data_IF_316419578878
#
_entry.id   IF_316419578878
#
_cell.length_a   1.000
_cell.length_b   1.000
_cell.length_c   1.000
_cell.angle_alpha   90.00
_cell.angle_beta   90.00
_cell.angle_gamma   90.00
#
_symmetry.space_group_name_H-M   'P 1'
#
loop_
_entity.id
_entity.type
_entity.pdbx_description
1 polymer ?
#
# COMPACT_ATOMS: atom_id res chain seq x y z
N UNK A 1 16.24 -14.81 56.97
CA UNK A 1 16.10 -14.57 55.58
C UNK A 1 15.76 -15.09 54.54
N UNK A 2 14.73 -15.84 54.47
CA UNK A 2 13.79 -16.44 53.00
C UNK A 2 12.69 -16.28 52.71
N UNK A 3 12.02 -14.69 53.80
CA UNK A 3 10.91 -14.16 53.02
C UNK A 3 10.91 -13.33 51.67
N UNK A 4 12.31 -12.46 51.70
CA UNK A 4 12.52 -12.22 50.39
C UNK A 4 12.93 -12.91 48.98
N UNK A 5 13.36 -13.86 48.70
CA UNK A 5 13.64 -14.34 47.82
C UNK A 5 12.06 -14.97 47.16
N UNK A 6 10.91 -15.42 47.83
CA UNK A 6 9.98 -15.69 47.11
C UNK A 6 9.14 -14.20 46.31
N UNK A 7 9.53 -13.02 46.88
CA UNK A 7 8.87 -11.69 46.43
C UNK A 7 9.53 -11.37 44.64
N UNK A 8 10.49 -11.51 45.01
CA UNK A 8 11.59 -11.87 43.11
C UNK A 8 11.27 -12.45 42.43
N UNK A 9 10.79 -13.52 42.53
CA UNK A 9 10.45 -14.86 41.26
C UNK A 9 9.23 -15.12 41.23
N UNK A 10 8.12 -14.06 42.07
CA UNK A 10 6.55 -13.61 41.89
C UNK A 10 6.75 -12.57 40.81
N UNK A 11 7.36 -11.36 40.93
CA UNK A 11 7.70 -10.44 40.12
C UNK A 11 8.10 -10.86 38.69
N UNK A 12 9.19 -11.66 38.62
CA UNK A 12 10.14 -12.26 37.42
C UNK A 12 8.86 -13.01 36.62
N UNK A 13 8.23 -13.75 37.19
CA UNK A 13 6.84 -14.54 36.43
C UNK A 13 5.45 -13.82 35.93
N UNK A 14 5.61 -12.54 36.69
CA UNK A 14 4.14 -11.80 36.39
C UNK A 14 5.39 -10.97 34.74
N UNK A 15 6.16 -10.69 34.77
CA UNK A 15 6.74 -9.80 34.05
C UNK A 15 6.71 -11.02 32.24
N UNK A 16 7.19 -11.65 32.27
CA UNK A 16 7.13 -13.20 31.60
C UNK A 16 5.99 -13.25 31.12
N UNK A 17 4.42 -12.86 31.48
CA UNK A 17 3.33 -12.96 30.93
C UNK A 17 3.32 -11.92 29.53
N UNK A 18 3.23 -10.73 30.26
CA UNK A 18 3.46 -9.47 29.52
C UNK A 18 3.65 -9.52 28.50
N UNK A 19 4.37 -10.41 27.97
CA UNK A 19 4.95 -10.49 26.85
C UNK A 19 4.30 -11.81 25.43
N UNK A 20 3.42 -11.62 25.96
CA UNK A 20 2.04 -12.61 24.45
C UNK A 20 2.54 -12.14 23.55
N UNK A 21 3.65 -12.18 22.56
CA UNK A 21 3.33 -11.79 21.29
C UNK A 21 2.21 -12.15 20.68
N UNK A 22 1.73 -11.33 20.14
CA UNK A 22 0.28 -11.51 19.36
C UNK A 22 0.10 -12.46 18.59
N UNK A 23 -1.08 -13.29 18.69
CA UNK A 23 -1.65 -14.65 17.92
C UNK A 23 -0.77 -14.74 16.35
N UNK A 24 -0.32 -15.36 16.41
CA UNK A 24 0.59 -15.48 15.01
C UNK A 24 -0.54 -15.96 14.05
N UNK A 25 -1.79 -16.62 14.36
CA UNK A 25 -2.66 -16.92 13.86
C UNK A 25 -3.94 -16.19 13.62
N UNK A 26 -3.86 -14.78 13.90
CA UNK A 26 -4.52 -13.95 13.69
C UNK A 26 -3.88 -13.17 12.46
N UNK A 27 -3.08 -13.22 12.12
CA UNK A 27 -1.96 -13.32 10.47
C UNK A 27 -2.57 -14.38 9.33
N UNK A 28 -2.51 -15.58 9.75
CA UNK A 28 -3.15 -16.55 9.21
C UNK A 28 -3.81 -16.60 7.97
N UNK A 29 -4.68 -15.63 8.10
CA UNK A 29 -5.93 -15.68 7.34
C UNK A 29 -6.00 -13.99 6.29
N UNK A 30 -5.30 -13.46 6.74
CA UNK A 30 -5.45 -12.06 5.56
C UNK A 30 -4.13 -12.36 4.81
N UNK A 31 -4.36 -11.91 3.44
CA UNK A 31 -2.94 -11.85 2.44
C UNK A 31 -3.02 -10.37 2.02
N UNK A 32 -1.77 -10.02 1.53
CA UNK A 32 -1.60 -8.52 1.42
C UNK A 32 -2.10 -8.28 -0.57
N UNK A 33 -2.58 -7.26 -0.65
CA UNK A 33 -2.87 -7.63 -2.22
C UNK A 33 -1.78 -7.77 -2.83
N UNK A 34 -2.35 -8.79 -4.65
CA UNK A 34 -1.65 -9.03 -5.29
C UNK A 34 -1.61 -7.89 -6.61
N UNK A 35 -2.62 -7.59 -6.63
CA UNK A 35 -2.87 -6.66 -7.74
C UNK A 35 -3.30 -4.95 -7.83
N UNK A 36 -3.14 -4.05 -7.95
CA UNK A 36 -3.02 -2.82 -8.28
C UNK A 36 -3.94 -2.43 -9.54
N UNK A 37 -5.00 -1.88 -9.48
CA UNK A 37 -5.45 -1.36 -10.89
C UNK A 37 -5.47 0.35 -10.63
N UNK A 38 -4.61 1.27 -11.61
CA UNK A 38 -5.10 2.89 -12.37
C UNK A 38 -5.72 3.39 -12.78
N UNK A 39 -6.96 3.43 -12.57
CA UNK A 39 -8.24 3.84 -14.07
C UNK A 39 -7.78 5.48 -13.96
N UNK A 40 -7.42 6.12 -14.88
CA UNK A 40 -7.03 7.46 -15.55
C UNK A 40 -8.35 8.62 -16.04
N UNK A 41 -8.19 9.50 -16.08
CA UNK A 41 -8.96 10.58 -16.18
C UNK A 41 -9.68 10.23 -17.18
N UNK A 42 -9.83 9.85 -18.33
CA UNK A 42 -10.55 9.22 -19.53
C UNK A 42 -11.84 8.37 -19.17
N UNK A 43 -11.48 7.46 -17.82
CA UNK A 43 -12.28 6.77 -17.52
C UNK A 43 -13.03 7.13 -16.68
N UNK A 44 -12.04 8.11 -15.55
CA UNK A 44 -13.08 8.74 -14.74
C UNK A 44 -13.62 10.16 -14.67
N UNK A 45 -13.55 10.94 -15.75
CA UNK A 45 -13.99 12.02 -15.88
C UNK A 45 -13.87 13.21 -15.15
N UNK A 46 -13.00 12.82 -14.31
CA UNK A 46 -12.47 13.63 -13.17
C UNK A 46 -10.89 13.69 -13.20
N UNK A 47 -10.55 14.77 -12.84
CA UNK A 47 -9.25 14.88 -13.21
C UNK A 47 -8.27 14.15 -11.75
N UNK A 48 -8.78 13.00 -11.27
CA UNK A 48 -8.14 11.75 -10.93
C UNK A 48 -8.04 10.93 -11.16
N UNK A 49 -7.29 9.89 -10.55
CA UNK A 49 -6.46 8.50 -11.14
C UNK A 49 -7.52 7.91 -9.84
N UNK A 50 -7.95 6.77 -10.36
CA UNK A 50 -8.66 6.10 -9.26
C UNK A 50 -7.37 4.48 -8.88
N UNK A 51 -7.21 4.17 -7.88
CA UNK A 51 -6.39 3.04 -7.49
C UNK A 51 -7.66 2.37 -6.62
N UNK A 52 -7.37 0.78 -7.58
CA UNK A 52 -8.36 -0.07 -6.78
C UNK A 52 -7.49 -1.29 -6.40
N UNK A 53 -6.64 -1.98 -5.13
CA UNK A 53 -6.35 -2.50 -4.88
C UNK A 53 -7.53 -4.58 -4.67
N UNK A 54 -6.80 -5.15 -5.40
CA UNK A 54 -7.28 -6.54 -5.49
C UNK A 54 -6.42 -7.73 -5.04
N UNK A 55 -6.95 -8.89 -4.99
CA UNK A 55 -6.24 -10.13 -4.92
C UNK A 55 -5.55 -10.23 -3.36
N UNK A 56 -6.45 -9.67 -2.47
CA UNK A 56 -5.93 -9.68 -1.13
C UNK A 56 -7.32 -10.43 -0.23
N UNK A 57 -7.14 -11.23 1.11
CA UNK A 57 -8.21 -11.56 1.86
C UNK A 57 -7.72 -10.66 2.98
N UNK A 58 -9.29 -9.92 3.78
CA UNK A 58 -9.16 -8.79 4.45
C UNK A 58 -9.90 -9.88 5.89
N UNK A 59 -9.80 -8.67 6.97
CA UNK A 59 -10.73 -9.26 8.25
C UNK A 59 -11.33 -7.75 8.62
N UNK A 60 -12.10 -7.75 9.77
CA UNK A 60 -12.49 -6.31 10.11
C UNK A 60 -11.78 -5.35 10.02
N UNK A 61 -12.00 -3.96 9.84
CA UNK A 61 -10.80 -2.71 10.64
C UNK A 61 -9.67 -2.99 9.47
N UNK A 62 -9.50 -4.00 8.56
CA UNK A 62 -8.68 -3.63 7.83
C UNK A 62 -8.55 -2.52 7.14
N UNK A 63 -7.24 -1.81 7.17
CA UNK A 63 -6.97 -0.17 6.68
C UNK A 63 -5.85 -0.43 5.07
N UNK A 64 -5.83 0.66 4.43
CA UNK A 64 -4.90 0.53 3.22
C UNK A 64 -4.62 2.07 3.20
N UNK A 65 -2.85 1.30 3.14
CA UNK A 65 -1.98 2.63 2.83
C UNK A 65 -1.42 2.59 1.79
N UNK A 66 -1.48 3.89 0.78
CA UNK A 66 -0.97 3.84 -0.46
C UNK A 66 0.15 4.51 -0.36
N UNK A 67 1.11 4.76 -0.71
CA UNK A 67 2.08 5.36 -0.96
C UNK A 67 2.87 5.90 -2.40
N UNK A 68 2.96 7.14 -2.47
CA UNK A 68 2.82 7.55 -3.72
C UNK A 68 4.53 7.64 -4.19
N UNK A 69 5.16 7.23 -5.26
CA UNK A 69 6.11 8.04 -6.17
C UNK A 69 6.28 8.02 -7.02
N UNK A 70 5.93 9.24 -7.56
CA UNK A 70 5.49 9.99 -9.29
C UNK A 70 7.64 9.74 -9.36
N UNK A 71 7.37 9.78 -10.50
CA UNK A 71 8.93 9.29 -11.26
C UNK A 71 8.79 10.61 -12.43
N UNK A 72 9.90 11.50 -12.77
CA UNK A 72 10.25 12.41 -14.39
C UNK A 72 10.62 11.65 -15.28
N UNK A 73 11.30 10.24 -14.91
CA UNK A 73 12.33 9.92 -16.20
C UNK A 73 11.52 8.45 -16.40
N UNK A 74 11.25 8.09 -18.40
CA UNK A 74 11.08 6.93 -18.26
C UNK A 74 12.19 5.75 -19.02
N UNK A 75 13.28 6.85 -19.32
CA UNK A 75 14.09 5.88 -20.01
C UNK A 75 15.23 5.25 -19.20
N UNK A 76 15.05 5.08 -18.20
CA UNK A 76 15.48 4.03 -16.94
C UNK A 76 14.72 3.51 -17.05
N UNK A 77 15.35 1.52 -16.99
CA UNK A 77 14.62 0.91 -16.81
C UNK A 77 14.66 0.70 -15.22
N UNK A 78 14.94 1.62 -14.71
CA UNK A 78 15.23 1.42 -12.85
C UNK A 78 13.94 1.70 -12.57
N UNK A 79 13.55 0.60 -11.91
CA UNK A 79 12.27 0.28 -11.03
C UNK A 79 12.81 0.83 -9.51
N UNK A 80 13.70 1.23 -9.25
CA UNK A 80 13.73 1.79 -8.02
C UNK A 80 12.95 2.90 -7.16
N UNK A 81 12.52 2.99 -6.31
CA UNK A 81 11.38 3.91 -5.77
C UNK A 81 12.61 4.83 -5.50
N UNK A 82 12.66 5.73 -6.04
CA UNK A 82 13.60 7.32 -5.74
C UNK A 82 12.72 7.92 -4.47
N UNK A 83 13.75 8.18 -3.41
CA UNK A 83 13.83 8.21 -2.21
C UNK A 83 12.29 9.71 -1.47
N UNK A 84 11.77 10.46 -2.73
CA UNK A 84 11.23 11.12 -2.55
C UNK A 84 9.21 10.49 -2.38
N UNK A 85 9.22 9.95 -1.47
CA UNK A 85 7.48 9.85 -1.04
C UNK A 85 6.96 11.39 -1.22
N UNK A 86 6.05 10.68 -2.10
CA UNK A 86 5.50 12.17 -2.36
C UNK A 86 3.93 12.31 -1.43
N UNK A 87 3.06 10.91 -0.99
CA UNK A 87 2.25 10.68 0.16
C UNK A 87 2.10 9.90 0.70
N UNK A 88 0.98 9.83 1.19
CA UNK A 88 0.39 8.68 1.88
C UNK A 88 -1.14 9.39 1.96
N UNK A 89 -1.91 8.28 1.22
CA UNK A 89 -3.11 8.12 1.70
C UNK A 89 -3.56 6.86 2.55
N UNK A 90 -3.94 7.07 3.41
CA UNK A 90 -5.22 5.84 4.15
C UNK A 90 -6.37 5.94 3.70
N UNK A 91 -6.80 4.60 3.58
CA UNK A 91 -7.96 4.65 2.52
C UNK A 91 -8.60 3.22 3.65
N UNK A 92 -9.83 3.70 4.39
CA UNK A 92 -11.08 2.47 5.45
C UNK A 92 -10.84 1.28 4.37
N UNK A 93 -10.81 1.28 2.37
CA UNK A 93 -11.79 1.05 1.80
C UNK A 93 -10.22 0.82 1.23
N UNK A 94 -10.32 -0.70 0.65
CA UNK A 94 -9.65 -1.00 -0.87
C UNK A 94 -9.53 0.04 -2.37
N UNK A 95 -10.01 0.76 -1.79
CA UNK A 95 -9.70 1.99 -3.20
C UNK A 95 -9.03 3.51 -2.42
N UNK A 96 -8.42 4.13 -3.45
CA UNK A 96 -8.35 5.87 -2.78
C UNK A 96 -8.23 6.48 -4.26
N UNK A 97 -8.12 7.91 -4.03
CA UNK A 97 -8.65 8.94 -5.17
C UNK A 97 -6.90 9.47 -4.95
N UNK A 98 -6.02 10.00 -6.32
CA UNK A 98 -5.00 10.49 -6.20
C UNK A 98 -5.16 11.40 -6.94
N UNK A 99 -5.43 13.00 -6.73
CA UNK A 99 -5.14 14.19 -7.54
C UNK A 99 -4.36 14.15 -9.01
N UNK A 100 -4.61 14.92 -10.21
CA UNK A 100 -3.66 14.94 -11.17
C UNK A 100 -2.38 15.62 -10.60
N UNK A 101 -2.23 16.62 -9.73
CA UNK A 101 -1.96 16.97 -9.15
C UNK A 101 -0.61 16.61 -8.49
N UNK A 102 -0.83 15.47 -8.19
CA UNK A 102 -0.08 14.71 -7.19
C UNK A 102 0.52 14.04 -8.41
N UNK A 103 0.21 13.58 -9.10
CA UNK A 103 1.14 12.91 -10.45
C UNK A 103 1.90 13.62 -11.76
N UNK A 104 1.03 14.70 -11.48
CA UNK A 104 1.73 16.13 -12.43
C UNK A 104 1.89 15.43 -13.74
N UNK A 105 2.82 15.83 -14.40
CA UNK A 105 3.67 15.41 -15.59
C UNK A 105 4.10 14.51 -15.82
N UNK A 106 3.87 13.68 -14.27
CA UNK A 106 4.84 11.98 -14.04
C UNK A 106 4.04 11.63 -15.49
N UNK A 107 5.32 10.88 -16.36
CA UNK A 107 5.33 9.25 -16.78
C UNK A 107 5.09 8.62 -16.28
N UNK A 108 5.53 8.35 -15.34
CA UNK A 108 5.85 6.81 -14.56
C UNK A 108 5.59 7.09 -12.94
N UNK A 109 4.61 6.31 -12.50
CA UNK A 109 5.00 6.63 -11.04
C UNK A 109 4.33 5.24 -10.34
N UNK A 110 5.09 5.30 -8.59
CA UNK A 110 5.30 4.03 -7.77
C UNK A 110 3.92 3.95 -7.11
N UNK A 111 3.58 2.68 -6.35
CA UNK A 111 2.99 2.67 -5.39
C UNK A 111 3.20 1.70 -4.32
N UNK A 112 3.32 2.08 -2.99
CA UNK A 112 4.24 1.02 -2.37
C UNK A 112 2.01 0.89 -1.32
N UNK A 113 1.88 -0.22 -1.57
CA UNK A 113 0.57 -0.69 -0.91
C UNK A 113 0.48 -1.76 0.72
N UNK A 114 0.47 -1.09 1.52
CA UNK A 114 0.69 -1.48 2.82
C UNK A 114 -1.08 -1.57 2.78
N UNK A 115 -1.36 -2.88 3.39
CA UNK A 115 -2.17 -3.33 4.38
C UNK A 115 -2.32 -3.71 6.35
N UNK A 116 -3.03 -3.42 6.67
CA UNK A 116 -3.41 -3.69 8.34
C UNK A 116 -4.49 -4.98 8.18
N UNK A 117 -3.92 -5.83 9.22
CA UNK A 117 -4.98 -6.83 9.64
C UNK A 117 -4.84 -7.14 10.87
N UNK A 118 -6.15 -6.66 11.50
CA UNK A 118 -6.58 -6.50 12.76
C UNK A 118 -5.65 -5.71 13.40
N UNK A 119 -5.05 -4.57 12.60
CA UNK A 119 -4.42 -3.63 13.43
C UNK A 119 -2.33 -4.25 12.81
N UNK A 120 -2.49 -5.37 12.78
CA UNK A 120 -1.00 -5.83 12.29
C UNK A 120 -1.25 -5.36 11.16
N UNK A 121 0.69 -4.56 10.27
CA UNK A 121 0.84 -4.71 9.27
C UNK A 121 1.65 -6.07 8.26
N UNK A 122 0.77 -6.07 7.31
CA UNK A 122 1.40 -6.94 6.02
C UNK A 122 2.25 -6.75 5.56
N UNK A 123 3.12 -7.54 4.52
CA UNK A 123 4.19 -7.31 3.68
C UNK A 123 3.37 -6.60 2.86
N UNK A 124 4.38 -5.46 2.39
CA UNK A 124 4.19 -4.63 1.55
C UNK A 124 4.41 -4.89 0.11
N UNK A 125 3.16 -4.87 -0.59
CA UNK A 125 3.11 -4.42 -2.10
C UNK A 125 3.51 -3.88 -3.19
N UNK A 126 4.37 -3.94 -3.75
CA UNK A 126 4.74 -2.63 -4.62
C UNK A 126 4.68 -2.59 -6.35
N UNK A 127 3.63 -1.79 -6.51
CA UNK A 127 3.03 -2.08 -8.00
C UNK A 127 3.83 -0.25 -8.89
N UNK A 128 3.50 -0.51 -10.42
CA UNK A 128 4.56 0.21 -11.08
C UNK A 128 3.44 0.98 -12.23
N UNK A 129 3.07 1.77 -12.90
CA UNK A 129 1.89 2.55 -13.66
C UNK A 129 3.11 3.17 -14.38
N UNK A 130 2.81 3.06 -16.05
CA UNK A 130 3.31 4.22 -17.04
C UNK A 130 1.55 5.10 -17.59
N UNK A 131 2.21 6.05 -18.19
CA UNK A 131 1.36 6.93 -18.44
C UNK A 131 1.24 6.63 -20.30
N UNK A 132 0.51 6.68 -20.64
CA UNK A 132 0.36 5.93 -22.20
C UNK A 132 -1.09 6.37 -22.77
N UNK A 133 -0.67 7.31 -24.36
CA UNK A 133 -1.75 7.47 -24.81
C UNK A 133 -2.76 6.33 -24.88
N UNK A 134 -4.03 6.25 -24.58
CA UNK A 134 -5.27 5.60 -25.01
C UNK A 134 -5.16 5.24 -26.93
N UNK A 135 -5.42 4.21 -27.31
CA UNK A 135 -5.71 3.76 -28.99
C UNK A 135 -6.16 4.90 -29.15
N UNK A 136 -5.37 4.85 -30.96
CA UNK A 136 -6.23 6.34 -31.43
C UNK A 136 -7.41 6.22 -31.99
N UNK A 137 -8.49 5.39 -31.27
CA UNK A 137 -10.21 5.04 -31.85
C UNK A 137 -10.71 5.70 -30.48
N UNK A 138 -10.08 5.79 -29.11
CA UNK A 138 -10.54 5.81 -27.98
C UNK A 138 -10.35 7.77 -27.51
N UNK A 139 -10.27 8.15 -28.65
CA UNK A 139 -10.46 10.08 -27.96
C UNK A 139 -9.47 10.38 -28.13
N UNK A 140 -8.88 11.91 -29.18
CA UNK A 140 -7.67 12.11 -28.95
C UNK A 140 -7.56 12.43 -27.85
N UNK A 141 -6.18 12.25 -27.48
CA UNK A 141 -5.56 13.06 -26.29
C UNK A 141 -6.17 12.20 -24.86
N UNK A 142 -6.22 11.09 -25.04
CA UNK A 142 -6.54 10.30 -23.79
C UNK A 142 -5.70 9.25 -23.43
N UNK A 143 -5.06 9.08 -22.25
CA UNK A 143 -4.26 8.80 -21.29
C UNK A 143 -4.63 7.77 -20.66
N UNK A 144 -4.21 6.10 -20.24
CA UNK A 144 -4.18 5.08 -19.68
C UNK A 144 -2.85 5.01 -18.70
N UNK A 145 -3.39 4.76 -17.48
CA UNK A 145 -2.24 3.86 -16.57
C UNK A 145 -1.93 2.70 -17.37
N UNK A 146 -0.90 2.36 -17.46
CA UNK A 146 -0.51 0.56 -17.86
C UNK A 146 -0.27 0.43 -16.93
N UNK A 147 0.17 -0.91 -16.13
CA UNK A 147 0.63 -1.69 -14.94
C UNK A 147 1.98 -2.10 -15.56
N UNK A 148 3.63 -2.15 -14.65
CA UNK A 148 4.47 -2.37 -15.32
C UNK A 148 5.02 -3.51 -14.56
N UNK A 149 5.84 -4.37 -14.67
CA UNK A 149 6.31 -5.65 -14.05
C UNK A 149 7.71 -4.91 -13.05
N UNK A 150 7.78 -5.15 -11.69
CA UNK A 150 8.52 -4.49 -11.08
C UNK A 150 9.60 -5.82 -11.17
#
# INVERSE_FOLDING_TARGET
>A
MKLRLLSSYVLLLLVLNACQKPDDNATATCQPPTALTALGPCESGIGTTLLVASGFTDAPNSQFVFQLYPQSDTLSADVSIKRNKWGTVSANRERTFVLDSVLRTAPKFFVKLTMTCNGIPLATSAFAFIKRPARADDYENCYRWIPQKL
#
